data_IF_054914071548
#
_entry.id   IF_054914071548
#
_cell.length_a   1.000
_cell.length_b   1.000
_cell.length_c   1.000
_cell.angle_alpha   90.00
_cell.angle_beta   90.00
_cell.angle_gamma   90.00
#
_symmetry.space_group_name_H-M   'P 1'
#
loop_
_entity.id
_entity.type
_entity.pdbx_description
1 polymer ?
#
# COMPACT_ATOMS: atom_id res chain seq x y z
N UNK A 1 -76.65 14.31 -14.60
CA UNK A 1 -75.47 14.33 -13.07
C UNK A 1 -74.01 14.13 -13.86
N UNK A 2 -73.22 14.90 -14.46
CA UNK A 2 -71.98 15.21 -13.31
C UNK A 2 -71.37 13.87 -12.37
N UNK A 3 -70.05 13.87 -12.07
CA UNK A 3 -69.07 14.13 -12.97
C UNK A 3 -68.04 12.75 -12.78
N UNK A 4 -66.29 12.95 -13.07
CA UNK A 4 -65.79 13.77 -12.85
C UNK A 4 -64.15 13.28 -13.64
N UNK A 5 -63.43 13.93 -14.20
CA UNK A 5 -62.22 13.95 -14.90
C UNK A 5 -61.21 14.14 -13.54
N UNK A 6 -60.22 13.03 -13.70
CA UNK A 6 -58.71 13.13 -13.56
C UNK A 6 -58.04 12.46 -14.05
N UNK A 7 -57.18 13.20 -14.95
CA UNK A 7 -55.50 13.04 -15.80
C UNK A 7 -55.03 13.11 -14.51
N UNK A 8 -54.53 12.14 -14.31
CA UNK A 8 -52.84 11.72 -13.35
C UNK A 8 -51.77 11.64 -14.27
N UNK A 9 -51.25 13.21 -14.49
CA UNK A 9 -50.38 13.26 -15.50
C UNK A 9 -48.78 12.81 -14.70
N UNK A 10 -48.08 12.00 -14.94
CA UNK A 10 -47.35 11.44 -13.76
C UNK A 10 -45.93 11.89 -14.70
N UNK A 11 -45.31 12.93 -14.20
CA UNK A 11 -44.17 13.53 -14.69
C UNK A 11 -43.27 12.16 -14.84
N UNK A 12 -42.40 12.00 -15.98
CA UNK A 12 -41.05 11.71 -16.12
C UNK A 12 -39.96 12.22 -15.08
N UNK A 13 -39.73 11.24 -13.93
CA UNK A 13 -38.12 11.80 -13.21
C UNK A 13 -37.26 10.72 -14.03
N UNK A 14 -36.83 11.50 -15.23
CA UNK A 14 -34.46 10.76 -15.13
C UNK A 14 -34.26 11.55 -14.45
N UNK A 15 -33.96 10.81 -13.42
CA UNK A 15 -32.98 10.55 -12.45
C UNK A 15 -31.57 9.95 -13.46
N UNK A 16 -30.89 10.67 -13.42
CA UNK A 16 -29.46 10.40 -13.91
C UNK A 16 -28.69 9.16 -13.46
N UNK A 17 -28.44 8.26 -13.80
CA UNK A 17 -27.27 7.01 -13.54
C UNK A 17 -26.27 7.90 -13.61
N UNK A 18 -26.41 8.81 -12.70
CA UNK A 18 -24.80 9.52 -11.89
C UNK A 18 -24.69 8.28 -10.83
N UNK A 19 -24.39 6.91 -11.28
CA UNK A 19 -23.15 6.32 -9.92
C UNK A 19 -21.93 6.58 -10.00
N UNK A 20 -21.67 7.48 -9.13
CA UNK A 20 -20.96 8.05 -8.45
C UNK A 20 -20.10 6.31 -8.22
N UNK A 21 -18.97 6.19 -8.78
CA UNK A 21 -18.63 5.16 -8.56
C UNK A 21 -17.54 6.05 -7.16
N UNK A 22 -17.61 5.64 -6.30
CA UNK A 22 -16.81 5.83 -4.93
C UNK A 22 -15.13 5.65 -5.56
N UNK A 23 -14.61 6.46 -5.17
CA UNK A 23 -13.16 6.27 -5.90
C UNK A 23 -12.63 5.46 -4.59
N UNK A 24 -11.91 4.04 -5.49
CA UNK A 24 -11.48 2.87 -4.54
C UNK A 24 -10.22 3.64 -3.65
N UNK A 25 -10.24 3.37 -2.47
CA UNK A 25 -9.19 3.79 -1.80
C UNK A 25 -7.82 3.81 -2.30
N UNK A 26 -6.40 4.43 -2.52
CA UNK A 26 -5.38 3.74 -2.68
C UNK A 26 -4.36 3.05 -1.96
N UNK A 27 -3.89 1.89 -2.43
CA UNK A 27 -3.73 0.27 -1.59
C UNK A 27 -2.65 0.03 -2.60
N UNK A 28 -1.55 -1.02 -1.21
CA UNK A 28 -0.54 -1.29 -1.63
C UNK A 28 -0.57 -2.67 -0.85
N UNK A 29 -0.06 -3.89 -1.45
CA UNK A 29 0.17 -5.00 -0.48
C UNK A 29 1.25 -5.84 -1.55
N UNK A 30 2.23 -6.40 -0.49
CA UNK A 30 3.14 -7.12 -0.14
C UNK A 30 2.29 -8.49 -0.76
N UNK A 31 3.01 -8.84 -1.78
CA UNK A 31 2.85 -9.83 -2.38
C UNK A 31 3.59 -11.81 -2.18
N UNK A 32 5.41 -10.88 -2.47
CA UNK A 32 6.15 -11.64 -2.19
C UNK A 32 7.01 -11.10 -0.77
N UNK A 33 7.48 -11.91 -0.26
CA UNK A 33 8.98 -11.51 0.47
C UNK A 33 10.29 -12.59 0.22
N UNK A 34 11.29 -12.51 -0.33
CA UNK A 34 11.89 -13.59 -1.35
C UNK A 34 13.87 -13.30 -1.03
N UNK A 35 14.46 -14.04 -0.90
CA UNK A 35 15.76 -14.06 -0.80
C UNK A 35 16.70 -14.84 -1.46
N UNK A 36 17.68 -15.04 -1.96
CA UNK A 36 18.42 -15.98 -2.62
C UNK A 36 18.91 -17.08 -1.61
N UNK A 37 19.22 -16.85 -0.17
CA UNK A 37 19.77 -17.03 0.85
C UNK A 37 18.83 -17.31 2.23
N UNK A 38 19.14 -17.98 3.12
CA UNK A 38 18.17 -17.60 4.55
C UNK A 38 18.55 -16.55 5.54
N UNK A 39 17.44 -15.80 5.93
CA UNK A 39 17.19 -14.52 6.29
C UNK A 39 17.98 -15.01 7.49
N UNK A 40 19.00 -14.96 7.98
CA UNK A 40 19.49 -15.27 9.78
C UNK A 40 19.92 -14.04 10.10
N UNK A 41 19.97 -13.86 11.48
CA UNK A 41 20.19 -13.08 12.40
C UNK A 41 21.33 -12.46 12.49
N UNK A 42 21.90 -11.32 12.22
CA UNK A 42 23.50 -10.72 11.96
C UNK A 42 23.82 -10.74 10.66
N UNK A 43 23.17 -11.00 9.87
CA UNK A 43 23.89 -11.78 8.45
C UNK A 43 23.35 -10.90 7.46
N UNK A 44 23.86 -9.99 6.75
CA UNK A 44 23.52 -9.33 5.70
C UNK A 44 23.07 -10.06 4.64
N UNK A 45 21.73 -9.34 4.13
CA UNK A 45 20.72 -10.45 3.44
C UNK A 45 20.01 -9.24 2.58
N UNK A 46 20.55 -9.19 1.10
CA UNK A 46 19.49 -9.15 0.60
C UNK A 46 18.61 -9.39 0.01
N UNK A 47 17.28 -8.75 0.46
CA UNK A 47 16.05 -8.76 0.46
C UNK A 47 15.23 -8.14 -0.66
N UNK A 48 14.12 -9.03 -1.30
CA UNK A 48 13.30 -8.67 -2.15
C UNK A 48 11.76 -8.59 -2.17
N UNK A 49 11.31 -7.32 -2.43
CA UNK A 49 9.75 -7.16 -1.96
C UNK A 49 9.27 -6.73 -3.14
N UNK A 50 7.87 -7.83 -3.87
CA UNK A 50 7.31 -7.56 -4.55
C UNK A 50 6.12 -7.47 -4.34
N UNK A 51 5.18 -6.13 -4.95
CA UNK A 51 3.98 -5.48 -4.38
C UNK A 51 3.30 -5.36 -5.43
N UNK A 52 1.94 -5.51 -5.31
CA UNK A 52 1.06 -4.95 -5.96
C UNK A 52 0.21 -3.13 -5.41
N UNK A 53 0.08 -2.41 -6.24
CA UNK A 53 -0.34 -1.27 -5.72
C UNK A 53 -1.62 -0.73 -6.50
N UNK A 54 -2.28 0.29 -5.92
CA UNK A 54 -3.40 1.33 -6.50
C UNK A 54 -3.04 2.54 -6.50
N UNK A 55 -2.92 3.02 -7.09
CA UNK A 55 -2.73 5.01 -7.02
C UNK A 55 -3.88 5.47 -7.71
N UNK A 56 -5.10 6.09 -7.32
CA UNK A 56 -5.78 7.38 -7.82
C UNK A 56 -6.22 8.25 -7.33
N UNK A 57 -5.93 8.60 -6.18
CA UNK A 57 -5.49 10.10 -5.20
C UNK A 57 -4.52 11.35 -6.01
N UNK A 58 -3.29 10.70 -6.77
CA UNK A 58 -2.63 11.40 -7.14
C UNK A 58 -2.28 10.91 -8.50
N UNK A 59 -1.80 11.96 -9.68
CA UNK A 59 -0.81 11.47 -10.40
C UNK A 59 0.66 10.54 -10.40
N UNK A 60 1.31 10.64 -9.83
CA UNK A 60 2.47 10.03 -8.83
C UNK A 60 2.76 10.23 -7.49
N UNK A 61 2.91 8.77 -6.96
CA UNK A 61 3.76 8.73 -5.54
C UNK A 61 4.72 7.64 -5.47
N UNK A 62 5.63 8.00 -4.13
CA UNK A 62 6.89 6.72 -4.16
C UNK A 62 5.86 5.31 -3.31
N UNK A 63 6.87 4.48 -3.84
CA UNK A 63 6.88 3.26 -2.89
C UNK A 63 7.96 3.41 -2.48
N UNK A 64 7.82 3.15 -0.97
CA UNK A 64 9.01 3.29 -0.04
C UNK A 64 9.03 2.09 0.47
N UNK A 65 10.17 0.84 0.68
CA UNK A 65 10.84 -0.21 1.06
C UNK A 65 11.39 0.44 2.45
N UNK A 66 10.72 -0.71 3.23
CA UNK A 66 11.65 0.10 4.70
C UNK A 66 11.53 -1.25 5.60
N UNK A 67 12.49 -1.29 6.69
CA UNK A 67 12.55 -2.53 7.65
C UNK A 67 12.79 -1.83 8.83
N UNK A 68 12.13 -3.09 10.26
CA UNK A 68 12.50 -2.11 11.85
C UNK A 68 13.90 -2.84 11.91
N UNK A 69 15.03 -2.30 11.21
CA UNK A 69 16.20 -3.28 11.60
C UNK A 69 16.72 -2.59 12.80
N UNK A 70 16.48 -1.21 13.18
CA UNK A 70 17.67 -0.35 14.06
C UNK A 70 16.52 -0.24 15.23
N UNK A 71 15.27 -0.66 15.42
CA UNK A 71 14.61 -0.18 16.31
C UNK A 71 13.14 -1.14 16.08
N UNK A 72 12.59 -2.08 17.02
CA UNK A 72 11.65 -2.66 17.04
C UNK A 72 10.30 -2.13 16.44
N UNK A 73 9.96 -0.90 16.70
CA UNK A 73 8.70 -0.12 16.15
C UNK A 73 8.82 1.03 14.89
N UNK A 74 10.14 1.43 15.12
CA UNK A 74 10.87 2.06 13.82
C UNK A 74 10.79 1.73 12.57
N UNK A 75 10.34 1.97 11.42
CA UNK A 75 11.04 1.68 10.50
C UNK A 75 12.14 2.68 9.55
N UNK A 76 13.28 2.01 8.99
CA UNK A 76 13.98 2.88 8.49
C UNK A 76 13.94 2.49 6.90
N UNK A 77 13.67 3.62 5.79
CA UNK A 77 13.81 3.31 4.07
C UNK A 77 14.85 2.69 3.80
N UNK A 78 14.52 2.13 3.02
CA UNK A 78 15.93 1.59 2.63
C UNK A 78 15.57 1.45 0.63
N UNK A 79 14.64 1.77 0.17
CA UNK A 79 14.86 1.78 -1.04
C UNK A 79 13.52 2.18 -1.57
N UNK A 80 13.21 3.12 -3.10
CA UNK A 80 12.07 3.59 -3.33
C UNK A 80 11.98 4.08 -4.50
N UNK A 81 11.15 3.86 -5.07
CA UNK A 81 10.69 3.54 -6.98
C UNK A 81 9.24 5.14 -6.91
N UNK A 82 9.19 5.40 -7.84
CA UNK A 82 8.28 6.59 -8.18
C UNK A 82 7.53 5.48 -8.96
N UNK A 83 6.37 5.89 -8.86
CA UNK A 83 4.75 4.85 -9.53
C UNK A 83 3.77 6.30 -10.18
N UNK A 84 3.08 5.70 -11.49
CA UNK A 84 2.27 7.30 -11.34
C UNK A 84 0.82 6.51 -10.91
N UNK A 85 -0.35 7.08 -11.58
CA UNK A 85 -1.52 6.97 -11.31
C UNK A 85 -1.78 5.54 -12.17
N UNK A 86 -2.78 4.67 -11.22
CA UNK A 86 -2.98 3.40 -12.13
C UNK A 86 -3.07 2.37 -11.11
N UNK A 87 -2.99 1.00 -11.39
CA UNK A 87 -2.84 0.02 -10.60
C UNK A 87 -1.45 -0.93 -11.41
N UNK A 88 -0.47 -1.06 -10.48
CA UNK A 88 0.31 -1.81 -11.32
C UNK A 88 1.19 -2.83 -10.24
N UNK A 89 2.58 -3.49 -10.13
CA UNK A 89 2.85 -4.22 -9.64
C UNK A 89 4.65 -4.14 -9.72
N UNK A 90 5.03 -3.49 -8.29
CA UNK A 90 6.84 -3.40 -8.38
C UNK A 90 7.11 -4.63 -7.92
N UNK A 91 9.05 -4.45 -7.84
CA UNK A 91 9.82 -4.74 -6.93
C UNK A 91 10.78 -3.86 -6.28
N UNK A 92 10.76 -3.77 -5.18
CA UNK A 92 11.84 -3.53 -4.23
C UNK A 92 12.60 -3.84 -3.89
N UNK A 93 14.24 -3.47 -3.69
CA UNK A 93 15.29 -4.33 -3.32
C UNK A 93 15.88 -3.38 -1.97
N UNK A 94 16.60 -4.22 -0.70
CA UNK A 94 17.27 -3.54 -0.25
C UNK A 94 18.22 -4.90 0.22
N UNK A 95 19.72 -4.75 0.54
CA UNK A 95 20.59 -5.20 1.46
C UNK A 95 20.22 -4.79 2.94
N UNK A 96 19.81 -5.28 4.36
CA UNK A 96 19.68 -5.23 5.51
C UNK A 96 20.17 -6.60 6.16
N UNK A 97 20.64 -6.24 7.41
CA UNK A 97 21.00 -7.49 8.59
C UNK A 97 20.13 -7.73 9.73
N UNK A 98 19.32 -8.66 9.31
CA UNK A 98 18.12 -9.18 10.40
C UNK A 98 18.34 -9.06 11.52
N UNK A 99 17.39 -8.85 12.38
CA UNK A 99 17.13 -8.62 13.66
C UNK A 99 16.41 -9.47 14.47
N UNK A 100 16.76 -10.30 15.40
CA UNK A 100 15.71 -10.90 16.45
C UNK A 100 15.60 -9.90 17.15
N UNK A 101 14.11 -10.02 17.60
CA UNK A 101 14.31 -8.50 18.00
C UNK A 101 13.27 -9.45 19.78
N UNK A 102 12.92 -10.77 19.69
CA UNK A 102 12.77 -11.47 20.45
C UNK A 102 11.13 -11.12 21.01
N UNK A 103 10.76 -11.06 22.45
CA UNK A 103 9.89 -10.58 23.10
C UNK A 103 9.36 -8.98 22.85
N UNK A 104 10.32 -8.56 22.10
CA UNK A 104 10.31 -7.20 21.95
C UNK A 104 9.37 -6.40 20.39
N UNK A 105 9.25 -7.49 19.52
CA UNK A 105 8.88 -7.49 18.24
C UNK A 105 8.91 -8.39 17.64
N UNK A 106 8.65 -8.36 15.87
CA UNK A 106 8.99 -9.14 14.80
C UNK A 106 9.88 -8.36 14.06
N UNK A 107 10.96 -8.81 13.15
CA UNK A 107 11.20 -8.37 11.85
C UNK A 107 10.50 -8.43 10.73
N UNK A 108 10.32 -7.16 10.15
CA UNK A 108 9.24 -6.82 9.15
C UNK A 108 9.66 -5.79 8.07
N UNK A 109 9.07 -6.59 6.90
CA UNK A 109 9.40 -5.50 5.60
C UNK A 109 7.96 -4.46 5.67
N UNK A 110 7.99 -3.44 5.52
CA UNK A 110 6.82 -2.29 5.34
C UNK A 110 7.29 -1.65 3.73
N UNK A 111 6.00 -2.15 3.75
CA UNK A 111 5.81 -0.82 2.12
C UNK A 111 4.66 0.41 2.60
N UNK A 112 5.25 1.25 2.13
CA UNK A 112 4.01 2.52 2.67
C UNK A 112 4.33 3.64 1.37
N UNK A 113 2.87 3.06 0.53
CA UNK A 113 2.71 4.53 -0.64
C UNK A 113 2.58 5.98 -0.60
N UNK A 114 3.42 6.74 -0.60
CA UNK A 114 3.33 8.31 -0.37
C UNK A 114 3.63 9.14 -1.25
N UNK A 115 2.61 10.12 -1.30
CA UNK A 115 2.62 11.10 -2.09
C UNK A 115 3.42 12.74 -1.83
N UNK A 116 3.57 13.41 -2.61
CA UNK A 116 3.94 14.55 -2.33
C UNK A 116 5.85 14.93 -2.50
N UNK A 117 6.42 15.70 -2.06
CA UNK A 117 8.09 16.52 -1.97
C UNK A 117 8.22 17.13 -0.90
N UNK A 118 9.44 16.76 -0.56
CA UNK A 118 10.03 17.40 0.89
C UNK A 118 9.19 17.19 2.33
N UNK A 119 9.00 18.47 2.62
CA UNK A 119 8.03 18.39 3.84
C UNK A 119 6.76 18.29 4.11
N UNK A 120 6.11 17.89 3.02
CA UNK A 120 4.71 17.52 2.55
C UNK A 120 4.23 16.11 2.36
N UNK A 121 4.90 15.56 2.45
CA UNK A 121 4.68 13.92 2.15
C UNK A 121 3.22 13.29 3.01
N UNK A 122 2.84 12.92 2.23
CA UNK A 122 1.34 12.33 2.61
C UNK A 122 1.51 10.55 2.33
N UNK A 123 1.46 10.23 3.65
CA UNK A 123 1.05 8.69 3.54
C UNK A 123 -0.60 8.20 2.87
N UNK A 124 -0.38 7.61 1.61
CA UNK A 124 -1.82 7.19 0.90
C UNK A 124 -2.54 6.07 1.61
N UNK A 125 -0.89 4.89 1.61
CA UNK A 125 -1.62 3.65 2.11
C UNK A 125 -0.58 3.04 2.54
N UNK A 126 -0.30 1.86 3.21
CA UNK A 126 0.80 0.92 4.01
C UNK A 126 0.69 -0.64 4.28
N UNK A 127 1.50 -1.72 3.86
CA UNK A 127 1.08 -2.31 4.16
C UNK A 127 2.82 -3.03 4.72
N UNK A 128 2.63 -4.65 5.42
CA UNK A 128 3.55 -4.96 6.35
C UNK A 128 3.78 -6.19 5.89
N UNK A 129 4.51 -6.81 6.07
CA UNK A 129 4.81 -8.12 6.03
C UNK A 129 5.94 -8.88 6.99
N UNK A 130 5.73 -9.66 8.22
CA UNK A 130 6.59 -10.27 9.42
C UNK A 130 7.77 -11.37 8.48
N UNK A 131 8.75 -11.06 8.84
CA UNK A 131 9.90 -12.40 8.21
C UNK A 131 10.44 -12.88 9.20
N UNK A 132 10.33 -14.06 8.65
CA UNK A 132 10.82 -14.69 9.58
C UNK A 132 12.69 -15.31 9.48
N UNK A 133 13.14 -14.62 11.12
CA UNK A 133 14.68 -14.81 10.80
C UNK A 133 15.03 -16.40 11.61
N UNK A 134 15.89 -16.73 10.88
CA UNK A 134 16.78 -17.91 11.55
C UNK A 134 18.08 -17.19 12.79
N UNK A 135 18.08 -18.55 13.71
CA UNK A 135 18.99 -17.69 14.32
C UNK A 135 20.71 -18.24 13.90
N UNK A 136 21.39 -17.36 14.23
CA UNK A 136 22.77 -18.18 13.97
C UNK A 136 23.43 -19.33 14.45
#
# INVERSE_FOLDING_TARGET
MRAMSLIVLTVFSLLHDGQGQEAKPDEVLITAVTSDKSIVRGVETEITVSVDYRLQSADEAALMLGFNNEDPVRVTPKDTLLVKAGTGSATLKATVVPVDWGERGTFRAVVMLVAGEGMKRERLASTDQTIEVQPF
#
